data_IF_106363799822
#
_entry.id   IF_106363799822
#
_cell.length_a   1.000
_cell.length_b   1.000
_cell.length_c   1.000
_cell.angle_alpha   90.00
_cell.angle_beta   90.00
_cell.angle_gamma   90.00
#
_symmetry.space_group_name_H-M   'P 1'
#
loop_
_entity.id
_entity.type
_entity.pdbx_description
1 polymer ?
#
# COMPACT_ATOMS: atom_id res chain seq x y z
N UNK A 1 -16.88 29.60 0.99
CA UNK A 1 -16.18 28.32 0.92
C UNK A 1 -15.55 28.20 0.19
N UNK A 2 -15.71 28.98 -1.76
CA UNK A 2 -14.89 28.69 -2.42
C UNK A 2 -13.99 29.85 -2.17
N UNK A 3 -13.66 30.65 -1.47
CA UNK A 3 -12.85 32.03 -1.49
C UNK A 3 -11.57 31.18 -0.57
N UNK A 4 -11.84 30.30 -0.34
CA UNK A 4 -10.66 29.25 1.05
C UNK A 4 -9.88 28.74 0.34
N UNK A 5 -10.68 27.49 -0.90
CA UNK A 5 -9.66 26.86 -1.91
C UNK A 5 -9.00 27.49 -2.48
N UNK A 6 -9.54 28.65 -3.02
CA UNK A 6 -8.37 29.61 -4.03
C UNK A 6 -7.02 29.99 -3.02
N UNK A 7 -7.53 30.60 -2.03
CA UNK A 7 -6.62 30.96 -1.00
C UNK A 7 -5.60 30.07 -1.46
N UNK A 8 -5.54 28.44 -0.74
CA UNK A 8 -5.09 27.38 -0.46
C UNK A 8 -4.42 27.19 -1.80
N UNK A 9 -5.03 26.74 -2.51
CA UNK A 9 -4.30 26.17 -3.75
C UNK A 9 -3.33 27.54 -4.44
N UNK A 10 -3.45 28.80 -4.34
CA UNK A 10 -2.21 29.61 -4.40
C UNK A 10 -1.34 29.53 -3.72
N UNK A 11 -1.16 29.45 -2.05
CA UNK A 11 -0.67 29.04 -1.29
C UNK A 11 0.07 27.67 -1.38
N UNK A 12 -0.08 26.87 -1.93
CA UNK A 12 0.31 25.78 -1.78
C UNK A 12 0.77 25.67 -3.66
N UNK A 13 0.61 26.40 -4.43
CA UNK A 13 1.46 26.75 -5.86
C UNK A 13 2.46 27.71 -5.49
N UNK A 14 2.50 28.13 -4.87
CA UNK A 14 3.66 28.98 -4.25
C UNK A 14 4.31 28.32 -3.66
N UNK A 15 4.15 27.38 -2.33
CA UNK A 15 5.14 26.54 -2.14
C UNK A 15 6.08 25.52 -2.54
N UNK A 16 5.44 25.35 -4.15
CA UNK A 16 6.40 24.55 -4.80
C UNK A 16 7.11 25.54 -6.05
N UNK A 17 6.78 26.48 -5.95
CA UNK A 17 7.24 27.64 -6.86
C UNK A 17 8.27 28.28 -6.70
N UNK A 18 8.22 29.22 -4.89
CA UNK A 18 9.40 29.58 -4.35
C UNK A 18 10.62 29.02 -4.35
N UNK A 19 12.06 30.00 -4.51
CA UNK A 19 12.90 29.52 -3.82
C UNK A 19 13.88 30.23 -3.29
N UNK A 20 13.19 31.19 -2.05
CA UNK A 20 13.41 31.50 -0.79
C UNK A 20 13.48 30.28 0.33
N UNK A 21 13.68 30.00 1.06
CA UNK A 21 13.79 28.66 1.80
C UNK A 21 13.57 29.04 3.15
N UNK A 22 13.07 30.52 3.40
CA UNK A 22 12.63 31.46 4.55
C UNK A 22 10.94 31.33 4.31
N UNK A 23 11.01 31.91 3.15
CA UNK A 23 9.28 31.71 2.55
C UNK A 23 8.81 30.60 2.75
N UNK A 24 9.48 29.60 2.09
CA UNK A 24 9.10 27.90 2.16
C UNK A 24 8.56 27.57 2.93
N UNK A 25 9.97 27.86 4.08
CA UNK A 25 9.05 27.05 5.53
C UNK A 25 7.99 27.97 6.39
N UNK A 26 7.47 29.41 6.06
CA UNK A 26 6.74 29.61 6.38
C UNK A 26 5.21 29.65 5.95
N UNK A 27 5.11 29.31 4.57
CA UNK A 27 4.31 28.40 3.97
C UNK A 27 4.21 26.73 4.07
N UNK A 28 5.42 25.89 4.71
CA UNK A 28 4.87 24.64 5.04
C UNK A 28 4.42 24.78 6.65
N UNK A 29 4.72 25.58 7.00
CA UNK A 29 4.08 25.84 8.55
C UNK A 29 2.38 26.31 8.58
N UNK A 30 2.03 27.09 7.60
CA UNK A 30 0.73 27.41 7.12
C UNK A 30 0.06 25.89 6.68
N UNK A 31 0.77 25.31 6.06
CA UNK A 31 0.03 24.39 5.24
C UNK A 31 0.08 23.13 6.20
N UNK A 32 1.17 23.07 7.35
CA UNK A 32 0.80 21.92 8.40
C UNK A 32 -0.29 22.11 9.21
N UNK A 33 -0.31 23.38 9.23
CA UNK A 33 -1.73 23.56 10.01
C UNK A 33 -3.17 24.11 9.56
N UNK A 34 -2.83 24.24 8.25
CA UNK A 34 -4.60 23.87 7.88
C UNK A 34 -4.79 22.12 7.39
N UNK A 35 -3.74 21.75 7.09
CA UNK A 35 -3.84 20.07 6.96
C UNK A 35 -4.62 19.34 8.71
N UNK A 36 -4.19 19.93 9.61
CA UNK A 36 -5.06 19.40 11.07
C UNK A 36 -5.91 20.35 11.05
N UNK A 37 -6.45 21.24 10.87
CA UNK A 37 -8.03 21.71 10.92
C UNK A 37 -9.01 21.68 10.86
N UNK A 38 -9.86 21.44 11.51
CA UNK A 38 -11.38 20.87 10.56
C UNK A 38 -11.35 20.98 9.52
N UNK A 39 -11.40 21.94 8.66
CA UNK A 39 -11.68 22.35 7.51
C UNK A 39 -11.18 21.35 6.43
N UNK A 40 -9.84 20.78 7.23
CA UNK A 40 -8.93 20.60 5.64
C UNK A 40 -9.74 19.22 5.18
N UNK A 41 -10.55 18.65 5.92
CA UNK A 41 -11.34 17.21 5.09
C UNK A 41 -12.29 17.78 4.11
N UNK A 42 -13.33 18.92 4.38
CA UNK A 42 -13.46 19.46 3.11
C UNK A 42 -12.85 19.55 2.11
N UNK A 43 -12.29 20.58 2.53
CA UNK A 43 -11.14 20.69 1.53
C UNK A 43 -10.34 19.98 0.48
N UNK A 44 -9.87 19.14 1.25
CA UNK A 44 -9.08 17.28 0.06
C UNK A 44 -10.57 17.12 -0.72
N UNK A 45 -11.68 17.35 0.35
CA UNK A 45 -12.58 17.11 -0.83
C UNK A 45 -13.45 17.60 -2.07
N UNK A 46 -12.97 18.72 -1.69
CA UNK A 46 -13.47 19.73 -2.89
C UNK A 46 -12.29 19.56 -3.81
N UNK A 47 -11.04 19.37 -3.65
CA UNK A 47 -9.80 19.33 -4.77
C UNK A 47 -9.85 17.48 -5.07
N UNK A 48 -10.37 16.87 -4.68
CA UNK A 48 -10.49 15.27 -5.09
C UNK A 48 -11.48 15.04 -5.83
N UNK A 49 -13.18 15.66 -5.62
CA UNK A 49 -13.26 15.85 -6.38
C UNK A 49 -13.97 16.75 -7.82
N UNK A 50 -12.73 17.31 -8.24
CA UNK A 50 -12.76 17.99 -9.22
C UNK A 50 -11.85 16.76 -10.25
N UNK A 51 -12.90 16.12 -11.03
CA UNK A 51 -11.91 14.92 -11.94
C UNK A 51 -11.28 15.35 -12.99
N UNK A 52 -9.93 16.21 -12.86
CA UNK A 52 -9.47 15.93 -14.38
C UNK A 52 -8.48 15.93 -13.89
N UNK A 53 -7.96 14.71 -13.42
CA UNK A 53 -6.64 14.30 -13.39
C UNK A 53 -5.27 14.49 -13.71
N UNK A 54 -5.95 14.92 -15.38
CA UNK A 54 -4.73 15.40 -16.30
C UNK A 54 -4.35 16.93 -15.78
N UNK A 55 -5.55 17.53 -15.60
CA UNK A 55 -4.98 19.23 -16.10
C UNK A 55 -4.92 20.18 -14.53
N UNK A 56 -5.43 18.99 -13.27
CA UNK A 56 -4.94 19.43 -12.11
C UNK A 56 -3.25 18.99 -11.69
N UNK A 57 -2.39 20.61 -10.87
CA UNK A 57 -1.38 19.97 -10.11
C UNK A 57 -1.49 18.55 -9.57
N UNK A 58 -0.51 17.95 -9.64
CA UNK A 58 -0.27 16.41 -8.83
C UNK A 58 -0.22 16.80 -7.51
N UNK A 59 0.49 17.55 -6.84
CA UNK A 59 0.80 18.45 -6.13
C UNK A 59 -0.29 18.80 -4.82
N UNK A 60 -1.35 19.41 -5.67
CA UNK A 60 -2.61 19.61 -5.06
C UNK A 60 -3.74 17.94 -4.79
N UNK A 61 -3.58 17.12 -5.65
CA UNK A 61 -4.40 16.27 -5.00
C UNK A 61 -3.33 15.30 -4.20
N UNK A 62 -2.08 15.40 -3.79
CA UNK A 62 -1.00 14.65 -3.54
C UNK A 62 -1.17 15.52 -1.84
N UNK A 63 -1.90 16.63 -1.60
CA UNK A 63 -1.82 17.17 -0.30
C UNK A 63 -3.41 17.16 0.46
N UNK A 64 -4.30 16.97 -0.95
CA UNK A 64 -5.78 16.68 -0.52
C UNK A 64 -5.73 15.36 0.18
N UNK A 65 -4.65 14.31 -0.49
CA UNK A 65 -4.89 12.98 -0.20
C UNK A 65 -4.16 12.88 1.39
N UNK A 66 -2.97 14.20 1.80
CA UNK A 66 -2.78 13.96 2.76
C UNK A 66 -3.73 14.65 3.88
N UNK A 67 -4.43 15.46 3.57
CA UNK A 67 -5.27 16.24 4.53
C UNK A 67 -6.46 15.02 4.98
N UNK A 68 -6.45 13.80 3.98
CA UNK A 68 -7.91 12.98 4.01
C UNK A 68 -7.03 11.83 5.11
N UNK A 69 -5.78 11.55 4.66
CA UNK A 69 -4.93 10.75 5.71
C UNK A 69 -4.84 10.74 7.30
N UNK A 70 -4.87 12.12 7.37
CA UNK A 70 -4.33 12.61 8.85
C UNK A 70 -5.88 12.47 9.24
N UNK A 71 -6.81 12.77 8.71
CA UNK A 71 -8.22 12.64 9.23
C UNK A 71 -8.79 11.26 10.12
N UNK A 72 -8.65 10.23 8.46
CA UNK A 72 -8.85 9.32 8.67
C UNK A 72 -7.95 8.55 10.13
N UNK A 73 -6.74 8.94 10.23
CA UNK A 73 -5.85 8.35 11.09
C UNK A 73 -6.43 9.12 12.18
N UNK A 74 -7.08 10.45 12.74
CA UNK A 74 -7.50 10.86 14.09
C UNK A 74 -8.33 9.95 14.58
N UNK A 75 -8.30 9.34 15.41
CA UNK A 75 -9.42 8.67 16.20
C UNK A 75 -10.85 9.32 16.66
N UNK A 76 -10.15 10.87 17.47
CA UNK A 76 -11.25 11.43 17.61
C UNK A 76 -12.57 12.69 16.41
N UNK A 77 -11.76 12.61 15.02
CA UNK A 77 -12.14 12.66 14.16
C UNK A 77 -13.12 11.67 13.49
N UNK A 78 -12.62 11.06 13.58
CA UNK A 78 -13.21 9.74 12.56
C UNK A 78 -14.42 9.11 13.37
N UNK A 79 -14.75 8.81 14.37
CA UNK A 79 -15.56 8.62 15.57
C UNK A 79 -16.59 9.76 15.29
N UNK A 80 -16.36 11.25 15.52
CA UNK A 80 -17.51 12.02 15.17
C UNK A 80 -18.22 11.86 13.70
N UNK A 81 -16.95 11.44 13.03
CA UNK A 81 -17.57 11.42 11.45
C UNK A 81 -18.80 10.20 11.08
N UNK A 82 -18.11 9.21 12.01
CA UNK A 82 -19.08 7.59 11.74
C UNK A 82 -20.37 7.89 12.30
N UNK A 83 -20.36 8.98 13.40
CA UNK A 83 -21.95 8.97 13.94
C UNK A 83 -22.80 9.96 13.33
N UNK A 84 -22.20 10.73 12.61
CA UNK A 84 -23.05 11.99 12.11
C UNK A 84 -23.05 11.59 10.70
N UNK A 85 -22.88 10.77 10.33
CA UNK A 85 -22.82 10.67 8.11
C UNK A 85 -23.05 8.90 8.16
N UNK A 86 -24.07 8.95 6.95
CA UNK A 86 -24.68 7.32 6.60
C UNK A 86 -23.45 7.20 5.74
N UNK A 87 -22.74 8.61 5.34
CA UNK A 87 -21.49 8.96 4.46
C UNK A 87 -20.14 7.75 4.81
N UNK A 88 -20.61 7.01 5.73
CA UNK A 88 -18.88 6.25 5.73
C UNK A 88 -18.79 5.02 4.52
N UNK A 89 -20.29 4.20 4.01
CA UNK A 89 -20.16 3.45 2.78
C UNK A 89 -19.97 3.85 1.53
N UNK A 90 -20.13 5.02 1.48
CA UNK A 90 -20.18 6.36 0.34
C UNK A 90 -18.36 6.55 0.01
N UNK A 91 -18.09 7.03 1.50
CA UNK A 91 -16.39 7.11 1.45
C UNK A 91 -15.59 5.64 0.85
N UNK A 92 -16.14 4.66 1.16
CA UNK A 92 -15.15 3.31 0.63
C UNK A 92 -15.66 3.44 -0.37
N UNK A 93 -16.74 3.56 -1.10
CA UNK A 93 -16.83 3.45 -2.69
C UNK A 93 -15.83 4.68 -3.34
N UNK A 94 -16.15 5.58 -2.50
CA UNK A 94 -15.22 7.09 -3.03
C UNK A 94 -13.55 6.67 -3.09
N UNK A 95 -13.08 5.89 -2.11
CA UNK A 95 -11.88 5.80 -2.20
C UNK A 95 -10.99 4.55 -2.68
N UNK A 96 -12.29 3.89 -3.40
CA UNK A 96 -11.95 2.87 -4.50
C UNK A 96 -12.02 3.42 -5.59
N UNK A 97 -13.28 4.25 -5.94
CA UNK A 97 -12.70 5.00 -7.48
C UNK A 97 -11.39 5.76 -7.46
N UNK A 98 -11.33 6.79 -6.42
CA UNK A 98 -9.83 7.18 -6.42
C UNK A 98 -8.89 6.61 -6.66
N UNK A 99 -8.47 5.24 -6.11
CA UNK A 99 -7.67 4.52 -6.42
C UNK A 99 -7.57 3.65 -7.78
N UNK A 100 -8.74 3.80 -8.22
CA UNK A 100 -8.79 3.41 -9.52
C UNK A 100 -8.38 4.87 -11.33
N UNK A 101 -8.69 5.60 -10.24
CA UNK A 101 -8.43 6.63 -10.89
C UNK A 101 -7.04 7.06 -11.38
N UNK A 102 -6.51 7.36 -9.63
CA UNK A 102 -4.97 7.65 -9.71
C UNK A 102 -3.83 6.54 -10.11
N UNK A 103 -4.58 5.01 -10.70
CA UNK A 103 -3.59 3.98 -11.14
C UNK A 103 -2.19 4.65 -12.17
N UNK A 104 -2.26 5.31 -12.49
CA UNK A 104 -1.16 5.73 -13.73
C UNK A 104 -0.45 6.30 -13.11
N UNK A 105 -0.43 6.91 -11.97
CA UNK A 105 0.52 7.98 -11.23
C UNK A 105 0.75 7.68 -9.74
N UNK A 106 2.30 6.78 -9.51
CA UNK A 106 2.42 6.08 -8.94
C UNK A 106 2.25 6.77 -7.27
N UNK A 107 3.29 8.75 -7.20
CA UNK A 107 2.95 9.00 -5.98
C UNK A 107 1.00 9.21 -5.05
N UNK A 108 0.53 9.18 -6.16
CA UNK A 108 -1.22 9.73 -5.77
C UNK A 108 -1.89 8.08 -5.31
N UNK A 109 -1.89 7.70 -6.06
CA UNK A 109 -2.02 5.56 -6.14
C UNK A 109 -1.64 5.15 -4.40
N UNK A 110 -0.51 5.30 -4.72
CA UNK A 110 0.51 5.28 -3.10
C UNK A 110 -0.33 5.70 -2.15
N UNK A 111 -0.39 7.06 -1.87
CA UNK A 111 -1.10 7.57 -1.23
C UNK A 111 -2.76 7.70 -1.17
N UNK A 112 -2.96 7.11 -1.91
CA UNK A 112 -4.68 7.11 -1.49
C UNK A 112 -4.96 5.61 -1.23
N UNK A 113 -4.35 4.56 -1.73
CA UNK A 113 -4.22 2.73 -0.72
C UNK A 113 -4.05 3.38 -0.04
N UNK A 114 -2.78 4.04 0.91
CA UNK A 114 -2.81 4.68 2.87
C UNK A 114 -3.41 4.82 3.32
N UNK A 115 -4.68 5.79 2.37
CA UNK A 115 -5.56 6.26 3.05
C UNK A 115 -7.26 4.98 3.03
N UNK A 116 -7.23 4.28 2.03
CA UNK A 116 -7.85 3.34 2.06
C UNK A 116 -7.67 2.25 2.82
N UNK A 117 -6.52 1.87 2.99
CA UNK A 117 -5.98 0.95 4.32
C UNK A 117 -6.60 1.48 5.50
N UNK A 118 -6.24 2.77 5.75
CA UNK A 118 -6.81 3.21 7.21
C UNK A 118 -8.27 3.00 7.39
N UNK A 119 -9.14 3.61 6.29
CA UNK A 119 -10.28 3.56 6.11
C UNK A 119 -10.72 1.81 6.33
N UNK A 120 -9.94 0.77 5.57
CA UNK A 120 -10.58 -0.31 6.20
C UNK A 120 -10.75 -0.88 7.04
N UNK A 121 -9.19 -0.32 7.46
CA UNK A 121 -8.38 -1.20 9.51
C UNK A 121 -9.48 -0.16 10.36
N UNK A 122 -10.00 0.74 10.01
CA UNK A 122 -11.39 1.56 11.06
C UNK A 122 -12.79 0.50 10.52
N UNK A 123 -12.99 0.19 9.29
CA UNK A 123 -14.73 -0.09 9.23
C UNK A 123 -14.67 -1.82 9.66
N UNK A 124 -13.53 -2.29 9.26
CA UNK A 124 -13.71 -3.69 9.14
C UNK A 124 -13.70 -4.78 10.38
N UNK A 125 -14.35 -5.75 10.77
CA UNK A 125 -15.32 -6.20 10.40
C UNK A 125 -16.70 -5.61 10.00
N UNK A 126 -16.68 -4.63 10.78
CA UNK A 126 -18.10 -4.45 11.53
C UNK A 126 -19.43 -3.52 10.65
N UNK A 127 -18.43 -2.37 9.66
CA UNK A 127 -18.95 -1.59 9.03
C UNK A 127 -18.56 -2.18 7.88
N UNK A 128 -17.53 -2.29 7.21
CA UNK A 128 -16.72 -3.19 5.87
C UNK A 128 -16.67 -4.53 6.33
N UNK A 129 -17.69 -5.25 5.79
CA UNK A 129 -17.71 -6.84 6.30
C UNK A 129 -17.09 -7.92 5.44
N UNK A 130 -16.77 -7.63 3.85
CA UNK A 130 -15.94 -8.46 3.18
C UNK A 130 -15.12 -7.68 2.29
N UNK A 131 -14.17 -6.68 2.81
CA UNK A 131 -13.18 -6.14 1.90
C UNK A 131 -12.14 -6.94 1.44
N UNK A 132 -11.93 -7.94 1.19
CA UNK A 132 -11.08 -9.43 0.52
C UNK A 132 -11.93 -9.59 -0.44
N UNK A 133 -12.72 -9.91 0.18
CA UNK A 133 -13.38 -10.48 -1.55
C UNK A 133 -14.24 -9.70 -2.30
N UNK A 134 -14.65 -8.09 -1.69
CA UNK A 134 -14.88 -7.35 -2.37
C UNK A 134 -14.25 -6.93 -3.66
N UNK A 135 -12.82 -6.34 -2.45
CA UNK A 135 -11.58 -5.89 -3.72
C UNK A 135 -11.28 -6.68 -4.81
N UNK A 136 -11.36 -8.50 -4.38
CA UNK A 136 -10.95 -9.31 -5.20
C UNK A 136 -11.51 -8.98 -6.79
N UNK A 137 -13.14 -9.58 -6.54
CA UNK A 137 -14.21 -9.13 -7.37
C UNK A 137 -14.05 -7.66 -8.45
N UNK A 138 -13.62 -6.81 -7.82
CA UNK A 138 -13.41 -5.52 -8.17
C UNK A 138 -12.36 -5.36 -9.27
N UNK A 139 -11.42 -5.13 -8.65
CA UNK A 139 -9.33 -5.22 -8.81
C UNK A 139 -9.15 -6.17 -9.91
N UNK A 140 -9.31 -7.21 -9.30
CA UNK A 140 -8.29 -8.48 -10.18
C UNK A 140 -8.35 -8.89 -11.05
N UNK A 141 -8.82 -8.17 -12.20
CA UNK A 141 -8.70 -8.02 -13.17
C UNK A 141 -8.20 -7.40 -14.24
N UNK A 142 -8.53 -5.65 -13.37
CA UNK A 142 -8.17 -4.51 -13.81
C UNK A 142 -7.29 -3.55 -13.13
N UNK A 143 -6.67 -4.29 -11.70
CA UNK A 143 -5.99 -3.50 -11.02
C UNK A 143 -5.20 -4.39 -9.71
N UNK A 144 -4.98 -5.59 -10.81
CA UNK A 144 -3.86 -6.78 -9.69
C UNK A 144 -2.78 -5.85 -9.16
N UNK A 145 -1.99 -5.19 -9.00
CA UNK A 145 -1.29 -4.60 -8.51
C UNK A 145 -1.53 -3.95 -7.75
N UNK A 146 -2.74 -2.59 -7.30
CA UNK A 146 -3.62 -2.18 -6.89
C UNK A 146 -3.82 -3.12 -5.65
N UNK A 147 -4.62 -4.10 -5.87
CA UNK A 147 -5.37 -4.91 -4.70
C UNK A 147 -4.29 -5.68 -4.04
N UNK A 148 -2.90 -5.80 -4.12
CA UNK A 148 -2.04 -6.64 -3.47
C UNK A 148 -1.33 -5.50 -2.70
N UNK A 149 -1.48 -4.29 -3.26
CA UNK A 149 -0.45 -3.37 -2.57
C UNK A 149 -1.41 -3.01 -1.80
N UNK A 150 -2.55 -3.17 -1.53
CA UNK A 150 -4.11 -2.42 -0.57
C UNK A 150 -3.17 -3.52 0.71
N UNK A 151 -3.78 -5.11 -0.07
CA UNK A 151 -3.49 -5.75 0.72
C UNK A 151 -2.09 -6.25 1.75
N UNK A 152 -1.37 -5.87 1.34
CA UNK A 152 0.32 -5.62 1.56
C UNK A 152 0.31 -4.65 3.23
N UNK A 153 -0.42 -3.77 2.39
CA UNK A 153 -0.30 -2.24 3.02
C UNK A 153 -1.29 -2.18 4.60
N UNK A 154 -2.40 -3.40 4.37
CA UNK A 154 -3.68 -3.71 5.90
C UNK A 154 -2.79 -3.85 7.16
N UNK A 155 -1.36 -4.61 6.71
CA UNK A 155 -0.73 -5.18 7.79
C UNK A 155 0.23 -3.89 8.11
N UNK A 156 0.84 -3.42 7.20
CA UNK A 156 2.08 -2.60 7.51
C UNK A 156 1.11 -0.74 8.33
N UNK A 157 0.01 -0.29 7.64
CA UNK A 157 -0.94 0.33 8.65
C UNK A 157 -1.34 -0.21 10.04
N UNK A 158 -1.86 -1.60 10.08
CA UNK A 158 -1.89 -2.20 11.53
C UNK A 158 -1.53 -2.08 12.38
N UNK A 159 -0.13 -1.91 12.31
CA UNK A 159 0.69 -1.76 13.10
C UNK A 159 1.11 -0.55 13.72
N UNK A 160 0.92 0.91 12.62
CA UNK A 160 1.12 1.79 12.73
C UNK A 160 -0.21 2.77 13.79
N UNK A 161 -1.66 2.38 13.34
CA UNK A 161 -2.60 2.90 13.39
C UNK A 161 -2.97 2.85 14.88
N UNK A 162 -3.33 3.85 15.61
CA UNK A 162 -3.47 4.29 17.25
C UNK A 162 -5.55 3.67 17.17
N UNK A 163 -5.74 2.20 17.77
CA UNK A 163 -6.87 2.14 18.16
C UNK A 163 -6.68 1.17 19.35
N UNK A 164 -8.21 1.62 19.87
CA UNK A 164 -8.63 1.15 20.99
C UNK A 164 -8.13 -0.65 20.84
N UNK A 165 -7.69 -1.06 22.17
CA UNK A 165 -7.28 -2.57 22.37
C UNK A 165 -8.20 -3.65 21.40
N UNK A 166 -9.63 -3.61 22.35
CA UNK A 166 -10.99 -4.42 22.23
C UNK A 166 -11.37 -4.51 20.02
N UNK A 167 -10.82 -3.29 19.36
CA UNK A 167 -11.05 -2.57 18.19
C UNK A 167 -10.13 -3.56 17.64
N UNK A 168 -8.42 -3.08 18.02
CA UNK A 168 -7.44 -3.84 17.23
C UNK A 168 -7.21 -5.71 17.34
N UNK A 169 -7.81 -6.06 18.56
CA UNK A 169 -7.68 -7.80 18.68
C UNK A 169 -8.66 -7.94 17.64
N UNK A 170 -9.86 -7.27 17.60
CA UNK A 170 -10.68 -8.17 16.72
C UNK A 170 -10.25 -7.76 14.97
N UNK A 171 -9.50 -6.48 14.95
CA UNK A 171 -8.94 -6.40 13.13
C UNK A 171 -7.83 -7.26 13.23
N UNK A 172 -6.86 -7.78 14.28
CA UNK A 172 -6.43 -8.67 14.40
C UNK A 172 -6.48 -10.50 13.88
N UNK A 173 -7.89 -10.80 14.42
CA UNK A 173 -8.29 -12.09 14.55
C UNK A 173 -8.85 -11.91 13.15
N UNK A 174 -9.29 -10.57 12.47
CA UNK A 174 -10.43 -10.74 11.30
C UNK A 174 -9.37 -10.54 9.85
N UNK A 175 -8.06 -10.37 10.22
CA UNK A 175 -6.63 -9.97 9.07
C UNK A 175 -6.50 -11.67 9.26
N UNK A 176 -5.92 -12.15 10.32
CA UNK A 176 -5.52 -13.73 10.54
C UNK A 176 -6.82 -14.82 9.63
N UNK A 177 -7.82 -14.87 9.90
CA UNK A 177 -9.06 -15.10 9.60
C UNK A 177 -8.75 -15.16 7.79
N UNK A 178 -8.28 -14.16 7.20
CA UNK A 178 -8.36 -13.92 5.84
C UNK A 178 -7.08 -14.40 5.53
N UNK A 179 -6.31 -14.18 6.22
CA UNK A 179 -4.22 -14.98 5.90
C UNK A 179 -5.16 -16.03 4.55
N UNK A 180 -5.17 -17.14 4.78
CA UNK A 180 -5.27 -18.02 3.43
C UNK A 180 -5.64 -17.67 2.31
N UNK A 181 -6.67 -16.64 2.34
CA UNK A 181 -7.84 -15.94 1.12
C UNK A 181 -6.48 -14.96 0.47
N UNK A 182 -6.00 -14.00 1.11
CA UNK A 182 -4.65 -13.30 0.55
C UNK A 182 -3.41 -14.18 -0.29
N UNK A 183 -3.27 -15.31 0.45
CA UNK A 183 -2.19 -16.12 -0.14
C UNK A 183 -2.74 -16.69 -1.37
N UNK A 184 -3.98 -17.00 -1.52
CA UNK A 184 -4.46 -18.01 -2.54
C UNK A 184 -4.60 -16.65 -3.60
N UNK A 185 -5.54 -15.62 -3.32
CA UNK A 185 -5.86 -14.84 -4.40
C UNK A 185 -4.29 -14.16 -4.91
N UNK A 186 -3.08 -13.73 -4.39
CA UNK A 186 -1.68 -13.01 -4.92
C UNK A 186 -1.16 -14.66 -5.50
N UNK A 187 -1.29 -16.00 -5.27
CA UNK A 187 -0.95 -17.36 -5.93
C UNK A 187 -1.82 -17.26 -7.59
N UNK A 188 -3.23 -16.71 -7.51
CA UNK A 188 -3.85 -16.83 -8.42
C UNK A 188 -3.48 -15.88 -9.63
N UNK A 189 -3.07 -14.77 -8.82
CA UNK A 189 -2.44 -13.58 -9.56
C UNK A 189 -1.51 -13.69 -10.31
N UNK A 190 0.10 -14.15 -9.65
CA UNK A 190 1.32 -14.47 -10.23
C UNK A 190 1.42 -15.79 -11.05
N UNK A 191 0.11 -16.67 -10.98
CA UNK A 191 -0.11 -18.28 -11.69
C UNK A 191 -1.21 -17.17 -13.53
N UNK A 192 -1.13 -16.18 -13.40
CA UNK A 192 -1.50 -15.40 -15.09
C UNK A 192 -0.45 -15.27 -16.03
N UNK A 193 -0.55 -16.11 -17.07
CA UNK A 193 0.57 -15.60 -17.96
C UNK A 193 -0.33 -14.64 -19.80
N UNK A 194 0.74 -13.59 -20.07
CA UNK A 194 1.36 -13.17 -18.86
C UNK A 194 0.73 -11.91 -17.62
N UNK A 195 2.02 -12.40 -16.59
CA UNK A 195 2.08 -11.47 -15.66
C UNK A 195 3.01 -10.62 -15.53
N UNK A 196 2.78 -8.93 -15.01
CA UNK A 196 3.41 -7.76 -15.19
C UNK A 196 4.23 -7.58 -14.15
N UNK A 197 5.08 -6.97 -14.39
CA UNK A 197 6.39 -6.50 -13.36
C UNK A 197 5.53 -5.76 -12.00
N UNK A 198 5.05 -5.32 -11.91
CA UNK A 198 4.16 -4.25 -11.20
C UNK A 198 3.47 -5.02 -10.01
N UNK A 199 2.51 -6.38 -10.65
CA UNK A 199 1.69 -7.22 -9.99
C UNK A 199 3.10 -7.98 -9.24
N UNK A 200 4.34 -8.18 -9.84
CA UNK A 200 4.81 -9.29 -9.25
C UNK A 200 5.44 -8.15 -7.58
N UNK A 201 6.13 -7.15 -8.36
CA UNK A 201 6.31 -6.72 -6.91
C UNK A 201 5.66 -6.25 -6.07
N UNK A 202 4.59 -5.97 -6.36
CA UNK A 202 3.27 -5.24 -4.90
C UNK A 202 3.27 -7.15 -4.62
N UNK A 203 3.10 -8.16 -5.18
CA UNK A 203 2.83 -9.71 -4.51
C UNK A 203 4.12 -9.73 -3.69
N UNK A 204 5.34 -9.20 -4.12
CA UNK A 204 6.52 -9.78 -3.15
C UNK A 204 6.28 -9.13 -1.64
N UNK A 205 5.97 -7.40 -2.25
CA UNK A 205 5.61 -6.55 -0.77
C UNK A 205 4.38 -6.86 0.04
N UNK A 206 3.42 -7.22 -0.70
CA UNK A 206 2.22 -8.47 0.21
C UNK A 206 2.57 -9.64 1.13
N UNK A 207 3.31 -10.38 0.50
CA UNK A 207 4.01 -11.70 1.35
C UNK A 207 5.05 -11.24 2.16
N UNK A 208 5.79 -10.34 2.01
CA UNK A 208 6.77 -10.39 2.94
C UNK A 208 6.18 -9.43 4.24
N UNK A 209 5.03 -8.61 3.57
CA UNK A 209 3.94 -8.25 5.11
C UNK A 209 3.28 -9.08 5.87
N UNK A 210 2.85 -9.99 4.98
CA UNK A 210 1.68 -11.22 5.92
C UNK A 210 2.64 -11.83 6.48
N UNK A 211 3.84 -12.30 5.84
CA UNK A 211 4.74 -13.09 6.33
C UNK A 211 5.48 -12.37 8.29
N UNK A 212 6.08 -11.43 8.20
CA UNK A 212 5.87 -10.46 9.28
C UNK A 212 5.01 -10.47 9.98
N UNK A 213 4.00 -10.72 9.51
CA UNK A 213 2.47 -10.46 10.54
C UNK A 213 2.73 -11.44 12.22
N UNK A 214 2.51 -11.15 13.50
CA UNK A 214 2.11 -11.66 14.09
C UNK A 214 1.68 -13.01 14.45
N UNK A 215 2.36 -14.44 14.22
CA UNK A 215 1.30 -15.54 13.98
C UNK A 215 0.83 -15.81 12.70
N UNK A 216 1.28 -16.03 12.17
CA UNK A 216 1.74 -16.04 10.39
C UNK A 216 2.16 -17.55 10.35
N UNK A 217 0.97 -18.06 9.31
CA UNK A 217 1.14 -19.79 9.14
C UNK A 217 2.21 -19.83 8.05
N UNK A 218 3.03 -20.12 8.08
CA UNK A 218 4.27 -20.19 6.80
C UNK A 218 3.59 -21.05 5.93
N UNK A 219 3.13 -22.40 6.35
CA UNK A 219 2.55 -23.14 5.20
C UNK A 219 1.43 -22.78 4.42
N UNK A 220 0.89 -21.91 4.56
CA UNK A 220 -0.17 -21.26 3.52
C UNK A 220 0.47 -20.37 2.51
N UNK A 221 2.19 -19.85 3.13
CA UNK A 221 2.69 -18.76 2.01
C UNK A 221 3.77 -19.53 1.55
N UNK A 222 4.00 -20.74 1.62
CA UNK A 222 5.18 -21.81 1.08
C UNK A 222 5.08 -21.27 -0.21
N UNK A 223 3.93 -21.77 -1.13
CA UNK A 223 3.63 -22.17 -2.56
C UNK A 223 3.81 -21.01 -2.99
N UNK A 224 3.14 -19.66 -2.82
CA UNK A 224 3.36 -18.25 -3.51
C UNK A 224 4.76 -17.38 -2.83
N UNK A 225 5.87 -18.13 -2.16
CA UNK A 225 7.08 -17.65 -2.29
C UNK A 225 8.19 -18.54 -2.98
N UNK A 226 7.67 -19.38 -3.43
CA UNK A 226 8.41 -20.25 -4.70
C UNK A 226 8.01 -19.52 -6.09
N UNK A 227 6.35 -18.94 -6.42
CA UNK A 227 6.15 -18.61 -7.42
C UNK A 227 6.63 -17.09 -7.56
N UNK A 228 6.69 -16.32 -6.25
CA UNK A 228 7.28 -14.76 -6.21
C UNK A 228 8.97 -15.22 -6.77
N UNK A 229 9.65 -16.35 -6.45
CA UNK A 229 10.74 -16.60 -6.42
C UNK A 229 10.76 -16.98 -8.18
N UNK A 230 10.23 -17.58 -8.79
CA UNK A 230 10.08 -18.30 -10.37
C UNK A 230 9.66 -16.96 -11.13
N UNK A 231 9.35 -15.93 -10.39
CA UNK A 231 9.13 -14.82 -11.52
C UNK A 231 9.73 -13.64 -11.63
N UNK A 232 11.24 -13.59 -10.57
CA UNK A 232 11.88 -12.60 -10.55
C UNK A 232 13.08 -13.08 -11.53
N UNK A 233 12.99 -12.08 -12.50
CA UNK A 233 14.39 -11.78 -13.54
C UNK A 233 15.04 -10.52 -12.97
N UNK A 234 16.75 -11.62 -13.08
CA UNK A 234 17.43 -10.77 -12.26
C UNK A 234 18.77 -9.96 -12.88
N UNK A 235 18.13 -9.75 -13.83
CA UNK A 235 19.18 -8.83 -14.59
C UNK A 235 18.92 -7.31 -14.43
N UNK A 236 18.15 -7.29 -13.17
CA UNK A 236 17.93 -5.24 -12.84
C UNK A 236 18.41 -5.98 -10.80
N UNK A 237 19.21 -4.97 -10.83
CA UNK A 237 19.71 -4.04 -9.20
C UNK A 237 18.71 -4.45 -8.39
N UNK A 238 17.25 -3.71 -9.04
CA UNK A 238 16.38 -4.13 -8.29
C UNK A 238 15.76 -5.04 -7.21
N UNK A 239 15.71 -6.04 -8.46
CA UNK A 239 15.52 -7.60 -8.12
C UNK A 239 16.15 -8.14 -7.09
N UNK A 240 17.33 -7.86 -6.61
CA UNK A 240 18.38 -8.34 -5.89
C UNK A 240 18.28 -7.38 -4.17
N UNK A 241 17.75 -6.62 -4.76
CA UNK A 241 17.32 -5.89 -3.03
C UNK A 241 16.19 -6.23 -2.93
N UNK A 242 15.07 -6.35 -3.68
CA UNK A 242 13.65 -7.09 -3.54
C UNK A 242 14.21 -8.27 -2.84
N UNK A 243 15.04 -9.48 -3.25
CA UNK A 243 15.30 -10.57 -2.78
C UNK A 243 15.78 -10.91 -1.66
N UNK A 244 16.87 -9.60 -1.20
CA UNK A 244 17.78 -9.39 -0.29
C UNK A 244 16.38 -9.29 0.99
N UNK A 245 15.42 -8.16 0.84
CA UNK A 245 14.51 -7.86 1.86
C UNK A 245 13.65 -9.13 2.10
N UNK A 246 13.40 -9.73 1.08
CA UNK A 246 12.43 -11.33 1.32
C UNK A 246 13.17 -12.03 2.04
N UNK A 247 13.91 -12.31 1.75
CA UNK A 247 15.03 -13.08 2.72
C UNK A 247 15.27 -12.93 4.20
N UNK A 248 15.73 -11.24 4.20
CA UNK A 248 15.78 -10.76 5.76
C UNK A 248 14.57 -11.01 6.74
N UNK A 249 12.92 -11.05 5.94
CA UNK A 249 12.04 -10.97 6.21
C UNK A 249 11.44 -12.63 6.79
N UNK A 250 12.23 -13.11 5.67
CA UNK A 250 11.61 -14.79 5.94
C UNK A 250 12.40 -15.32 6.88
N UNK A 251 13.72 -15.16 7.18
CA UNK A 251 14.58 -15.43 8.20
C UNK A 251 14.28 -15.01 9.41
N UNK A 252 13.67 -14.28 9.89
CA UNK A 252 12.79 -13.06 11.20
C UNK A 252 11.75 -14.42 11.67
N UNK A 253 10.89 -14.84 10.53
CA UNK A 253 10.15 -15.85 10.91
C UNK A 253 10.30 -17.27 11.76
N UNK A 254 10.17 -17.14 13.26
CA UNK A 254 10.07 -18.28 13.94
C UNK A 254 9.27 -19.80 13.36
N UNK A 255 8.91 -19.86 12.51
CA UNK A 255 8.23 -21.14 11.97
C UNK A 255 9.11 -21.53 10.89
N UNK A 256 10.46 -20.71 10.73
CA UNK A 256 11.39 -21.77 10.00
C UNK A 256 12.02 -22.70 9.91
N UNK A 257 12.23 -22.62 11.13
CA UNK A 257 13.27 -23.66 12.31
C UNK A 257 12.38 -25.09 11.88
N UNK A 258 10.97 -24.68 11.99
CA UNK A 258 10.04 -26.63 11.83
C UNK A 258 10.02 -26.71 10.19
N UNK A 259 10.43 -26.16 9.53
CA UNK A 259 10.26 -26.23 8.11
C UNK A 259 11.53 -26.38 7.16
N UNK A 260 12.87 -26.59 7.72
CA UNK A 260 14.06 -27.48 7.38
C UNK A 260 14.49 -27.54 6.21
N UNK A 261 13.41 -28.45 5.20
CA UNK A 261 12.97 -28.82 4.03
C UNK A 261 12.80 -27.98 3.08
N UNK A 262 11.92 -26.68 3.35
CA UNK A 262 11.56 -25.57 2.75
C UNK A 262 12.94 -24.39 2.89
N UNK A 263 13.26 -24.33 4.04
CA UNK A 263 14.57 -23.63 4.05
C UNK A 263 15.40 -23.91 2.80
N UNK A 264 16.05 -25.32 2.96
CA UNK A 264 17.01 -26.00 2.51
C UNK A 264 16.75 -25.44 0.60
N UNK A 265 15.21 -25.53 0.49
CA UNK A 265 14.85 -25.35 -1.19
C UNK A 265 15.11 -23.96 -1.21
N UNK A 266 15.01 -22.80 -0.66
CA UNK A 266 15.35 -21.64 -0.41
C UNK A 266 16.68 -21.08 -0.51
N UNK A 267 17.88 -21.78 0.22
CA UNK A 267 18.96 -21.20 0.20
C UNK A 267 19.70 -21.95 -1.62
N UNK A 268 19.21 -23.51 -1.66
CA UNK A 268 19.59 -23.84 -3.11
C UNK A 268 19.04 -23.19 -4.38
N UNK A 269 17.53 -22.33 -4.12
CA UNK A 269 17.61 -21.46 -5.36
C UNK A 269 18.28 -20.27 -5.18
N UNK A 270 18.96 -19.66 -3.51
CA UNK A 270 19.10 -18.93 -3.93
C UNK A 270 21.03 -19.20 -4.59
N UNK A 271 21.88 -19.92 -3.96
CA UNK A 271 22.69 -20.79 -4.62
C UNK A 271 22.96 -20.17 -6.07
N UNK A 272 21.71 -21.34 -6.77
CA UNK A 272 21.50 -21.41 -7.95
C UNK A 272 21.63 -20.24 -8.97
N UNK A 273 20.76 -18.98 -8.59
CA UNK A 273 20.92 -17.85 -8.67
C UNK A 273 22.33 -17.25 -8.67
N UNK A 274 23.09 -17.51 -7.49
CA UNK A 274 24.08 -16.99 -7.52
C UNK A 274 25.18 -17.24 -8.74
N UNK A 275 25.31 -18.71 -8.57
CA UNK A 275 26.01 -19.18 -9.88
C UNK A 275 25.46 -18.85 -11.63
N UNK A 276 24.20 -18.26 -11.89
CA UNK A 276 23.98 -17.77 -13.14
C UNK A 276 24.14 -16.69 -13.25
N UNK A 277 24.47 -15.38 -12.19
CA UNK A 277 24.84 -14.52 -11.75
C UNK A 277 26.69 -14.26 -12.45
N UNK A 278 27.35 -14.73 -11.58
CA UNK A 278 28.63 -15.15 -12.18
C UNK A 278 28.91 -15.39 -12.95
N UNK A 279 28.17 -16.32 -13.74
CA UNK A 279 27.88 -16.67 -15.92
C UNK A 279 27.79 -15.34 -16.08
N UNK A 280 26.63 -14.28 -16.00
CA UNK A 280 26.36 -13.24 -16.61
C UNK A 280 27.63 -12.35 -16.84
N UNK A 281 28.31 -11.82 -15.63
CA UNK A 281 29.30 -11.27 -15.22
C UNK A 281 30.56 -11.30 -16.18
N UNK A 282 30.79 -12.51 -16.28
CA UNK A 282 31.79 -12.82 -16.83
C UNK A 282 31.52 -13.29 -18.35
N UNK A 283 30.55 -13.02 -18.44
CA UNK A 283 30.18 -13.00 -20.13
C UNK A 283 30.34 -11.33 -21.00
N UNK A 284 29.89 -10.46 -19.79
CA UNK A 284 30.24 -9.13 -20.13
C UNK A 284 31.45 -8.69 -20.12
N UNK A 285 32.54 -9.35 -19.44
CA UNK A 285 34.18 -8.91 -19.22
C UNK A 285 34.75 -9.62 -20.54
N UNK A 286 34.34 -10.60 -21.35
CA UNK A 286 34.79 -11.30 -22.11
C UNK A 286 34.69 -10.21 -23.78
N UNK A 287 34.56 -8.80 -23.53
CA UNK A 287 34.23 -8.11 -24.94
C UNK A 287 34.96 -7.19 -24.25
N UNK A 288 36.25 -6.73 -23.60
CA UNK A 288 37.28 -5.75 -23.34
C UNK A 288 38.88 -6.54 -23.97
#
# INVERSE_FOLDING_TARGET
MEAGLQIFKIKLAEFYATNDEKHRKELNEWLIKCQKDDQSWNLGWQILHQNNVTMDPIYEKLFALNCLYTKLTDSTFFDRFILESDGILNLGETLINLCENFSTIQLLISKCCACFVVYLLRTMPDIFSDPFKILKDRWYSGYPSILLDVYGSLIEEFRNLAQPLPRRNNVRSYLRQNEAFVANCAAELLQKTPVDLCTVQSAIKCVQSWISFDGCDLSDWKSIIVLCLSQLNLDSGDTISCLAKFFETFVENSQLIRMEKFAGQLFDYAESQSKSWERSDNSSKLWL
#
